data_IF_679203497168
#
_entry.id   IF_679203497168
#
_cell.length_a   1.000
_cell.length_b   1.000
_cell.length_c   1.000
_cell.angle_alpha   90.00
_cell.angle_beta   90.00
_cell.angle_gamma   90.00
#
_symmetry.space_group_name_H-M   'P 1'
#
loop_
_entity.id
_entity.type
_entity.pdbx_description
1 polymer ?
#
# COMPACT_ATOMS: atom_id res chain seq x y z
N UNK A 1 0.73 -1.43 -1.25
CA UNK A 1 1.15 -2.25 -0.22
C UNK A 1 2.15 -4.22 -0.40
N UNK A 2 3.12 -4.19 -0.75
CA UNK A 2 3.60 -5.45 -0.86
C UNK A 2 3.64 -6.44 0.43
N UNK A 3 2.94 -7.48 -0.07
CA UNK A 3 2.19 -8.50 0.78
C UNK A 3 3.79 -9.55 0.86
N UNK A 4 3.89 -9.87 2.02
CA UNK A 4 4.31 -11.43 1.62
C UNK A 4 4.32 -12.08 0.59
N UNK A 5 5.04 -13.48 0.27
CA UNK A 5 3.72 -14.28 -1.03
C UNK A 5 2.88 -15.45 -0.18
N UNK A 6 3.50 -15.23 1.29
CA UNK A 6 2.36 -16.28 1.97
C UNK A 6 0.92 -16.03 2.07
N UNK A 7 1.18 -14.30 1.81
CA UNK A 7 -0.62 -13.53 2.16
C UNK A 7 -1.03 -13.08 0.79
N UNK A 8 -0.23 -13.20 -0.16
CA UNK A 8 -1.20 -13.03 -1.53
C UNK A 8 -2.07 -14.04 -1.88
N UNK A 9 -3.20 -13.39 -2.14
CA UNK A 9 -4.83 -13.90 -2.56
C UNK A 9 -5.34 -14.01 -1.13
N UNK A 10 -5.03 -14.17 0.02
CA UNK A 10 -5.56 -14.07 1.70
C UNK A 10 -5.59 -13.31 1.86
N UNK A 11 -5.77 -11.67 1.51
CA UNK A 11 -5.63 -10.68 2.12
C UNK A 11 -6.06 -9.99 1.14
N UNK A 12 -7.41 -8.91 1.81
CA UNK A 12 -7.83 -8.04 0.72
C UNK A 12 -8.20 -6.66 1.28
N UNK A 13 -8.48 -6.16 0.27
CA UNK A 13 -8.32 -4.53 1.00
C UNK A 13 -9.31 -3.93 1.99
N UNK A 14 -10.97 -4.83 1.92
CA UNK A 14 -11.54 -4.83 2.70
C UNK A 14 -11.40 -4.92 4.09
N UNK A 15 -10.15 -6.13 4.40
CA UNK A 15 -10.06 -6.44 5.90
C UNK A 15 -8.89 -5.89 6.15
N UNK A 16 -8.09 -4.96 5.25
CA UNK A 16 -7.08 -4.08 5.69
C UNK A 16 -7.28 -2.93 6.18
N UNK A 17 -8.98 -2.58 5.63
CA UNK A 17 -9.47 -1.14 5.55
C UNK A 17 -10.27 -1.60 7.00
N UNK A 18 -11.11 -2.55 7.18
CA UNK A 18 -11.98 -2.70 9.08
C UNK A 18 -10.58 -3.28 10.12
N UNK A 19 -9.65 -3.71 9.44
CA UNK A 19 -8.65 -3.50 10.53
C UNK A 19 -8.15 -2.54 11.12
N UNK A 20 -8.06 -1.49 10.16
CA UNK A 20 -7.43 0.34 10.19
C UNK A 20 -8.48 0.67 10.91
N UNK A 21 -9.55 0.43 10.60
CA UNK A 21 -10.84 0.77 11.37
C UNK A 21 -10.80 1.02 13.01
N UNK A 22 -10.96 -0.74 13.33
CA UNK A 22 -11.20 -1.28 14.48
C UNK A 22 -9.98 -0.60 15.64
N UNK A 23 -8.63 0.14 14.82
CA UNK A 23 -7.55 0.54 15.73
C UNK A 23 -7.34 1.54 15.65
N UNK A 24 -7.74 2.66 14.95
CA UNK A 24 -7.00 3.91 14.45
C UNK A 24 -8.54 4.91 14.57
N UNK A 25 -8.13 5.94 14.58
CA UNK A 25 -9.30 7.47 14.62
C UNK A 25 -9.54 7.13 13.12
N UNK A 26 -10.68 7.30 12.64
CA UNK A 26 -11.17 7.59 11.17
C UNK A 26 -10.63 7.92 10.53
N UNK A 27 -9.82 9.39 10.48
CA UNK A 27 -9.11 9.99 9.75
C UNK A 27 -7.83 9.72 9.31
N UNK A 28 -7.29 8.51 10.11
CA UNK A 28 -6.14 7.72 9.80
C UNK A 28 -6.07 6.53 9.00
N UNK A 29 -7.64 6.09 9.10
CA UNK A 29 -7.96 5.28 7.91
C UNK A 29 -7.61 5.23 6.27
N UNK A 30 -6.65 4.54 5.79
CA UNK A 30 -6.40 4.59 4.25
C UNK A 30 -8.12 4.57 4.07
N UNK A 31 -7.91 5.29 2.91
CA UNK A 31 -9.04 5.21 1.98
C UNK A 31 -9.03 4.69 0.45
N UNK A 32 -7.58 4.44 -0.03
CA UNK A 32 -7.34 3.62 -1.26
C UNK A 32 -6.28 2.27 -0.62
N UNK A 33 -6.13 1.17 -1.11
CA UNK A 33 -5.26 0.28 -0.88
C UNK A 33 -5.02 -0.20 -1.64
N UNK A 34 -3.84 -0.18 -2.66
CA UNK A 34 -3.56 -0.88 -3.46
C UNK A 34 -2.27 -2.08 -3.56
N UNK A 35 -2.64 -3.48 -3.72
CA UNK A 35 -1.40 -4.14 -3.43
C UNK A 35 -0.38 -4.29 -4.82
N UNK A 36 0.72 -4.66 -4.71
CA UNK A 36 2.00 -4.33 -5.59
C UNK A 36 2.55 -5.94 -5.26
N UNK A 37 3.45 -6.16 -6.48
CA UNK A 37 4.17 -7.24 -6.04
C UNK A 37 5.37 -7.03 -5.46
N UNK A 38 5.73 -5.66 -6.16
CA UNK A 38 7.12 -5.10 -4.96
C UNK A 38 6.96 -3.75 -5.22
N UNK A 39 7.75 -2.97 -4.32
CA UNK A 39 7.62 -1.55 -3.99
C UNK A 39 9.05 -1.08 -4.70
N UNK A 40 8.88 -0.02 -5.12
CA UNK A 40 9.90 0.52 -5.60
C UNK A 40 11.36 0.76 -4.83
N UNK A 41 12.36 0.22 -5.04
CA UNK A 41 13.21 0.56 -3.93
C UNK A 41 14.95 1.23 -4.86
N UNK A 42 15.67 1.88 -3.86
CA UNK A 42 17.22 1.89 -4.15
C UNK A 42 17.82 0.62 -4.53
N UNK A 43 19.10 1.13 -5.33
CA UNK A 43 20.04 0.47 -4.90
C UNK A 43 20.39 -0.56 -3.76
N UNK A 44 20.87 0.26 -2.86
CA UNK A 44 20.65 -0.23 -1.47
C UNK A 44 19.64 -1.03 -0.50
N UNK A 45 18.74 -1.01 -1.22
CA UNK A 45 17.29 -1.38 -0.62
C UNK A 45 15.98 -0.53 0.08
N UNK A 46 16.51 0.97 -0.12
CA UNK A 46 15.57 1.69 0.77
C UNK A 46 14.41 2.14 -0.08
N UNK A 47 12.73 2.07 0.38
CA UNK A 47 12.04 2.43 -0.06
C UNK A 47 11.76 3.79 -1.02
N UNK A 48 11.85 4.09 -2.54
CA UNK A 48 11.68 5.20 -3.32
C UNK A 48 10.32 5.87 -2.80
N UNK A 49 9.61 6.62 -2.21
CA UNK A 49 8.32 7.24 -2.08
C UNK A 49 8.35 7.96 -2.86
N UNK A 50 9.25 8.50 -3.59
CA UNK A 50 9.20 10.19 -4.47
C UNK A 50 8.38 8.70 -5.83
N UNK A 51 9.21 7.60 -6.10
CA UNK A 51 8.67 7.50 -7.47
C UNK A 51 7.32 6.80 -7.53
N UNK A 52 6.96 6.17 -6.03
CA UNK A 52 5.36 5.96 -5.20
C UNK A 52 4.64 7.18 -5.98
N UNK A 53 5.05 7.97 -5.54
CA UNK A 53 4.44 9.51 -5.35
C UNK A 53 3.91 9.86 -7.28
N UNK A 54 5.20 9.86 -7.62
CA UNK A 54 5.46 10.30 -9.40
C UNK A 54 4.60 9.25 -10.25
N UNK A 55 4.48 8.04 -10.11
CA UNK A 55 3.23 7.13 -10.62
C UNK A 55 2.19 7.32 -10.57
N UNK A 56 1.47 7.70 -9.26
CA UNK A 56 -0.04 8.08 -8.77
C UNK A 56 -0.05 9.28 -9.23
N UNK A 57 0.65 10.42 -9.58
CA UNK A 57 0.29 11.48 -10.37
C UNK A 57 0.09 11.07 -12.05
N UNK A 58 0.80 10.33 -12.33
CA UNK A 58 0.53 10.03 -13.78
C UNK A 58 -0.52 9.44 -13.77
N UNK A 59 -1.07 8.66 -13.30
CA UNK A 59 -2.48 7.70 -13.18
C UNK A 59 -3.24 8.36 -13.14
N UNK A 60 -3.23 9.97 -12.33
CA UNK A 60 -4.33 10.90 -12.34
C UNK A 60 -4.60 11.42 -13.17
N UNK A 61 -3.58 11.51 -14.03
CA UNK A 61 -3.07 12.79 -15.20
C UNK A 61 -4.11 12.12 -16.78
#
# INVERSE_FOLDING_TARGET
IALKPEYKGKVSEDEIIKFCKERLAAYKVPKIIEFRDELPKSAVGKVLRRVLKEEEMKKKK
#
